data_IF_136816775657
#
_entry.id   IF_136816775657
#
_cell.length_a   1.000
_cell.length_b   1.000
_cell.length_c   1.000
_cell.angle_alpha   90.00
_cell.angle_beta   90.00
_cell.angle_gamma   90.00
#
_symmetry.space_group_name_H-M   'P 1'
#
loop_
_entity.id
_entity.type
_entity.pdbx_description
1 polymer ?
#
# COMPACT_ATOMS: atom_id res chain seq x y z
N UNK A 1 2.32 -10.80 -13.07
CA UNK A 1 2.14 -9.36 -11.80
C UNK A 1 2.39 -9.93 -9.98
N UNK A 2 2.66 -9.35 -9.67
CA UNK A 2 2.61 -9.45 -7.99
C UNK A 2 1.75 -8.40 -6.92
N UNK A 3 1.53 -7.68 -7.57
CA UNK A 3 -0.17 -6.59 -6.92
C UNK A 3 -1.10 -7.07 -7.45
N UNK A 4 -2.23 -6.78 -6.03
CA UNK A 4 -3.65 -7.16 -6.35
C UNK A 4 -4.14 -6.87 -7.40
N UNK A 5 -3.85 -5.71 -7.83
CA UNK A 5 -5.20 -5.01 -9.04
C UNK A 5 -4.32 -4.16 -10.19
N UNK A 6 -4.72 -4.64 -11.72
CA UNK A 6 -3.85 -3.77 -12.48
C UNK A 6 -4.85 -2.88 -12.72
N UNK A 7 -4.49 -1.41 -12.86
CA UNK A 7 -5.78 -0.37 -13.23
C UNK A 7 -5.49 0.12 -14.59
N UNK A 8 -6.88 0.25 -15.58
CA UNK A 8 -7.37 0.28 -16.99
C UNK A 8 -8.25 1.50 -16.83
N UNK A 9 -8.03 2.30 -17.85
CA UNK A 9 -8.91 3.66 -18.28
C UNK A 9 -9.26 3.19 -19.82
N UNK A 10 -10.16 3.11 -20.26
CA UNK A 10 -10.62 3.12 -21.50
C UNK A 10 -9.70 1.99 -22.36
N UNK A 11 -9.60 1.10 -21.66
CA UNK A 11 -8.96 -0.31 -22.20
C UNK A 11 -7.31 -0.04 -22.01
N UNK A 12 -6.94 0.69 -21.41
CA UNK A 12 -5.07 1.15 -21.76
C UNK A 12 -4.85 0.80 -20.01
N UNK A 13 -3.58 0.10 -19.75
CA UNK A 13 -3.02 -0.41 -18.72
C UNK A 13 -2.76 1.18 -17.97
N UNK A 14 -3.51 1.72 -16.91
CA UNK A 14 -2.57 2.97 -16.07
C UNK A 14 -1.91 2.92 -14.54
N UNK A 15 -1.94 1.56 -14.32
CA UNK A 15 -1.17 1.47 -13.63
C UNK A 15 -1.50 -0.21 -12.21
N UNK A 16 -0.98 -0.32 -11.57
CA UNK A 16 -1.06 -1.29 -10.71
C UNK A 16 -1.71 -0.86 -9.18
N UNK A 17 -2.26 -1.51 -8.44
CA UNK A 17 -2.46 -0.86 -7.24
C UNK A 17 -2.37 -2.61 -6.13
N UNK A 18 -1.81 -2.02 -5.04
CA UNK A 18 -1.92 -2.91 -3.79
C UNK A 18 -2.89 -2.81 -3.12
N UNK A 19 -3.71 -3.74 -2.42
CA UNK A 19 -4.83 -2.82 -1.01
C UNK A 19 -4.37 -3.21 0.25
N UNK A 20 -4.54 -2.63 0.95
CA UNK A 20 -4.15 -3.55 2.67
C UNK A 20 -5.51 -2.65 3.47
N UNK A 21 -5.76 -3.89 4.19
CA UNK A 21 -6.47 -3.08 5.55
C UNK A 21 -6.15 -2.94 6.81
N UNK A 22 -5.97 -2.54 7.53
CA UNK A 22 -5.44 -2.14 9.12
C UNK A 22 -7.02 -1.91 10.29
N UNK A 23 -6.69 -2.81 11.05
CA UNK A 23 -7.75 -2.81 12.64
C UNK A 23 -7.38 -1.60 13.11
N UNK A 24 -6.09 -0.74 13.22
CA UNK A 24 -5.69 0.81 13.65
C UNK A 24 -6.06 1.81 12.92
N UNK A 25 -5.78 2.95 13.76
CA UNK A 25 -6.69 4.49 13.03
C UNK A 25 -5.00 4.86 12.23
N UNK A 26 -5.76 5.77 11.22
CA UNK A 26 -4.49 6.14 10.44
C UNK A 26 -3.04 6.47 11.02
N UNK A 27 -3.15 7.93 11.85
CA UNK A 27 -1.85 7.84 12.39
C UNK A 27 -1.71 7.27 14.15
N UNK A 28 -1.79 5.91 14.23
CA UNK A 28 -1.42 4.97 15.30
C UNK A 28 -0.03 5.08 15.31
N UNK A 29 0.74 4.77 14.27
CA UNK A 29 2.11 4.67 13.80
C UNK A 29 2.69 5.83 12.78
N UNK A 30 3.89 6.81 13.28
CA UNK A 30 4.77 7.28 12.07
C UNK A 30 4.62 6.94 10.95
N UNK A 31 5.32 5.40 10.78
CA UNK A 31 5.13 4.97 9.14
C UNK A 31 4.22 4.03 8.70
N UNK A 32 4.35 3.71 7.97
CA UNK A 32 3.56 2.58 7.44
C UNK A 32 4.60 1.43 6.76
N UNK A 33 4.31 0.04 7.27
CA UNK A 33 5.85 -0.97 6.95
C UNK A 33 4.69 -1.64 6.01
N UNK A 34 6.14 -1.86 4.71
CA UNK A 34 5.67 -2.93 3.93
C UNK A 34 7.40 -3.59 3.88
N UNK A 35 7.10 -4.93 2.84
CA UNK A 35 8.52 -5.50 2.62
C UNK A 35 9.44 -4.45 1.71
N UNK A 36 10.66 -4.78 1.82
CA UNK A 36 11.58 -4.07 0.14
C UNK A 36 10.76 -4.95 -0.43
N UNK A 37 11.00 -5.93 -1.21
CA UNK A 37 10.62 -6.84 -1.98
C UNK A 37 8.98 -6.30 -2.60
N UNK A 38 8.32 -6.10 -2.10
CA UNK A 38 6.84 -5.69 -2.41
C UNK A 38 7.04 -4.17 -3.17
N UNK A 39 7.86 -3.54 -2.71
CA UNK A 39 8.19 -1.96 -3.05
C UNK A 39 8.69 -2.26 -4.29
N UNK A 40 10.21 -3.15 -4.65
CA UNK A 40 10.89 -2.98 -5.59
C UNK A 40 9.90 -4.00 -6.81
N UNK A 41 9.06 -4.82 -6.18
CA UNK A 41 8.11 -5.43 -7.51
C UNK A 41 7.20 -4.25 -8.36
N UNK A 42 6.77 -3.28 -7.30
CA UNK A 42 5.87 -2.19 -7.45
C UNK A 42 6.69 -1.27 -8.49
N UNK A 43 7.55 -1.26 -8.03
CA UNK A 43 8.34 0.01 -9.01
C UNK A 43 8.76 -0.62 -10.49
N UNK A 44 9.48 -1.57 -10.26
CA UNK A 44 9.56 -2.53 -11.39
C UNK A 44 7.95 -2.73 -12.31
N UNK A 45 7.07 -3.37 -11.77
CA UNK A 45 6.10 -3.09 -12.92
C UNK A 45 5.89 -2.04 -13.15
N UNK A 46 5.47 -0.94 -12.29
CA UNK A 46 5.45 0.98 -12.99
C UNK A 46 6.71 1.15 -14.26
N UNK A 47 7.86 0.33 -13.99
CA UNK A 47 8.79 1.27 -14.97
C UNK A 47 8.67 0.48 -16.03
N UNK A 48 8.52 -0.73 -16.50
CA UNK A 48 8.33 -1.68 -17.66
C UNK A 48 6.96 -1.49 -17.93
N UNK A 49 5.94 -1.13 -17.81
CA UNK A 49 5.19 -0.48 -18.15
C UNK A 49 4.53 0.95 -18.68
N UNK A 50 5.69 1.67 -18.10
CA UNK A 50 5.39 3.11 -18.12
C UNK A 50 4.09 3.47 -17.46
N UNK A 51 3.98 2.74 -16.57
CA UNK A 51 2.47 3.19 -15.30
C UNK A 51 2.86 3.75 -14.19
N UNK A 52 1.99 3.69 -13.24
CA UNK A 52 2.33 3.89 -11.94
C UNK A 52 1.80 2.17 -11.18
N UNK A 53 2.37 2.77 -10.10
CA UNK A 53 2.19 0.93 -8.35
C UNK A 53 1.71 2.26 -7.46
N UNK A 54 0.64 2.13 -7.12
CA UNK A 54 -0.15 2.56 -5.86
C UNK A 54 -0.33 1.56 -4.69
N UNK A 55 0.02 1.79 -4.12
CA UNK A 55 -0.18 1.20 -1.79
C UNK A 55 -1.66 1.99 -1.81
N UNK A 56 -2.90 1.41 -1.41
CA UNK A 56 -4.05 1.84 -1.22
C UNK A 56 -4.12 0.96 0.15
N UNK A 57 -4.07 1.67 1.30
CA UNK A 57 -4.22 1.58 2.96
C UNK A 57 -5.57 1.78 3.25
N UNK A 58 -6.84 0.70 3.81
CA UNK A 58 -8.10 1.30 4.43
C UNK A 58 -7.82 0.91 5.47
N UNK A 59 -7.36 1.80 6.48
CA UNK A 59 -7.21 2.24 7.95
C UNK A 59 -8.92 2.16 8.43
N UNK A 60 -8.79 2.14 9.67
CA UNK A 60 -10.21 2.20 10.13
C UNK A 60 -11.29 3.58 10.17
N UNK A 61 -10.44 4.39 10.13
CA UNK A 61 -11.09 6.07 10.15
C UNK A 61 -10.90 6.31 8.79
N UNK A 62 -10.18 6.33 7.74
CA UNK A 62 -9.92 6.72 6.31
C UNK A 62 -9.09 6.10 5.48
N UNK A 63 -9.34 6.19 4.39
CA UNK A 63 -8.60 5.13 3.55
C UNK A 63 -7.99 6.26 2.33
N UNK A 64 -6.36 5.71 2.61
CA UNK A 64 -5.16 6.72 1.85
C UNK A 64 -4.47 6.19 0.75
N UNK A 65 -3.56 6.72 0.21
CA UNK A 65 -3.41 6.25 -1.05
C UNK A 65 -1.41 6.58 -0.64
N UNK A 66 -0.63 5.95 -1.60
CA UNK A 66 0.84 6.61 -1.64
C UNK A 66 1.27 5.93 -3.03
N UNK A 67 1.82 6.66 -4.24
CA UNK A 67 3.00 6.41 -4.57
C UNK A 67 3.88 5.43 -4.23
N UNK A 68 4.22 4.09 -4.95
CA UNK A 68 5.80 3.27 -4.91
C UNK A 68 6.94 4.19 -4.88
N UNK A 69 6.68 5.01 -6.05
CA UNK A 69 8.22 5.56 -6.02
C UNK A 69 8.45 6.62 -4.76
N UNK A 70 7.20 6.90 -3.53
CA UNK A 70 7.36 7.95 -2.97
C UNK A 70 9.17 7.58 -1.64
N UNK A 71 9.52 8.22 -1.19
CA UNK A 71 10.80 8.31 -0.33
C UNK A 71 10.18 6.87 0.91
N UNK A 72 11.14 6.06 1.20
CA UNK A 72 10.88 5.50 2.65
C UNK A 72 12.25 5.61 2.94
N UNK A 73 12.42 4.86 3.83
CA UNK A 73 13.77 4.26 5.30
C UNK A 73 13.48 2.72 5.32
N UNK A 74 14.32 2.15 4.94
CA UNK A 74 14.75 0.64 5.43
C UNK A 74 15.20 0.44 6.43
N UNK A 75 14.38 -0.70 7.41
CA UNK A 75 14.98 -0.81 8.90
C UNK A 75 14.53 -2.56 8.73
N UNK A 76 15.47 -3.02 9.14
CA UNK A 76 15.24 -4.75 9.42
C UNK A 76 14.23 -5.62 10.24
N UNK A 77 13.48 -5.97 9.55
CA UNK A 77 11.81 -6.39 10.35
C UNK A 77 12.00 -7.94 10.38
N UNK A 78 10.91 -8.32 10.37
CA UNK A 78 10.20 -9.61 10.30
C UNK A 78 9.62 -10.13 11.74
N UNK A 79 10.18 -11.80 11.96
CA UNK A 79 9.57 -12.12 13.16
C UNK A 79 10.51 -12.28 14.09
N UNK A 80 11.37 -11.31 14.61
CA UNK A 80 12.61 -11.31 15.87
C UNK A 80 12.47 -12.53 17.13
N UNK A 81 10.59 -12.94 17.04
CA UNK A 81 10.08 -13.49 18.03
C UNK A 81 10.88 -14.88 17.71
N UNK A 82 11.26 -15.37 16.42
CA UNK A 82 11.35 -17.22 16.18
C UNK A 82 12.98 -16.73 16.57
N UNK A 83 13.46 -16.01 16.69
CA UNK A 83 15.14 -16.06 16.43
C UNK A 83 15.58 -16.41 15.51
N UNK A 84 15.03 -16.35 14.70
CA UNK A 84 15.69 -16.96 13.23
C UNK A 84 15.81 -15.95 12.44
N UNK A 85 17.15 -15.92 11.57
CA UNK A 85 17.73 -14.30 10.79
C UNK A 85 17.12 -14.83 9.33
N UNK A 86 16.99 -15.59 9.36
CA UNK A 86 15.71 -16.04 7.50
C UNK A 86 14.48 -15.27 7.76
N UNK A 87 13.54 -15.34 8.70
CA UNK A 87 12.58 -15.02 9.19
C UNK A 87 12.67 -13.25 9.15
N UNK A 88 13.81 -12.72 8.93
CA UNK A 88 13.64 -11.34 9.22
C UNK A 88 14.57 -10.75 7.84
N UNK A 89 13.29 -9.53 7.60
CA UNK A 89 13.66 -9.09 6.13
C UNK A 89 13.95 -7.25 6.40
N UNK A 90 14.23 -6.87 5.09
CA UNK A 90 14.07 -5.89 5.32
C UNK A 90 12.92 -5.33 4.66
N UNK A 91 12.10 -4.13 5.98
CA UNK A 91 11.10 -3.90 5.77
C UNK A 91 11.32 -1.75 5.18
N UNK A 92 10.58 -1.69 4.38
CA UNK A 92 10.43 -0.11 3.96
C UNK A 92 9.23 0.60 5.00
N UNK A 93 9.56 1.78 5.33
CA UNK A 93 8.96 2.62 5.97
C UNK A 93 8.21 3.99 5.62
N UNK A 94 7.37 3.99 5.22
CA UNK A 94 6.80 5.10 4.24
C UNK A 94 6.03 5.89 5.40
N UNK A 95 6.83 7.69 4.98
CA UNK A 95 5.88 8.53 6.19
C UNK A 95 4.78 8.25 5.92
N UNK A 96 3.95 8.56 7.18
CA UNK A 96 2.38 8.64 7.45
C UNK A 96 1.70 9.32 6.83
N UNK A 97 2.79 10.66 6.75
CA UNK A 97 2.18 12.47 6.69
C UNK A 97 2.40 12.14 4.42
N UNK A 98 2.83 11.24 4.27
CA UNK A 98 3.18 11.35 2.55
C UNK A 98 1.97 10.45 1.99
N UNK A 99 1.14 9.87 2.82
CA UNK A 99 -0.51 9.50 1.94
C UNK A 99 -1.60 10.85 1.90
N UNK A 100 -1.90 10.58 0.83
CA UNK A 100 -3.43 11.09 0.58
C UNK A 100 -4.54 10.61 0.72
N UNK A 101 -5.34 11.05 1.67
CA UNK A 101 -6.39 10.45 1.89
C UNK A 101 -7.87 10.66 0.60
N UNK A 102 -8.58 10.09 0.41
CA UNK A 102 -9.09 9.14 -0.51
C UNK A 102 -10.85 9.80 0.12
N UNK A 103 -10.85 8.86 1.45
CA UNK A 103 -12.10 9.48 2.26
C UNK A 103 -11.83 9.27 3.68
N UNK A 104 -12.41 10.16 4.42
CA UNK A 104 -12.45 10.68 6.11
C UNK A 104 -12.85 9.70 6.55
N UNK A 105 -13.65 8.61 6.12
CA UNK A 105 -14.36 7.86 6.76
C UNK A 105 -14.41 6.73 6.09
N UNK A 106 -14.30 5.61 6.73
CA UNK A 106 -14.73 4.01 6.62
C UNK A 106 -15.56 3.99 6.11
N UNK A 107 -16.02 3.41 4.68
CA UNK A 107 -17.80 3.24 4.34
C UNK A 107 -17.89 2.01 4.90
N UNK A 108 -19.62 2.14 4.96
CA UNK A 108 -20.28 0.58 5.36
C UNK A 108 -20.82 -0.14 4.47
N UNK A 109 -20.73 -1.61 4.57
CA UNK A 109 -21.04 -2.12 3.31
C UNK A 109 -21.94 -1.73 2.44
N UNK A 110 -22.87 -1.01 3.56
CA UNK A 110 -23.89 -0.83 2.26
C UNK A 110 -23.62 0.33 1.61
N UNK A 111 -23.19 1.74 2.37
CA UNK A 111 -22.51 2.82 1.33
C UNK A 111 -21.68 2.01 0.25
N UNK A 112 -20.84 1.64 0.22
CA UNK A 112 -19.98 0.42 -0.61
C UNK A 112 -21.23 0.28 -2.04
N UNK A 113 -22.11 -0.82 -1.43
CA UNK A 113 -22.68 -1.28 -2.48
C UNK A 113 -23.96 -0.28 -2.72
N UNK A 114 -24.27 0.68 -2.65
CA UNK A 114 -24.97 2.43 -3.25
C UNK A 114 -24.24 2.88 -4.50
N UNK A 115 -22.47 2.97 -3.69
CA UNK A 115 -21.95 3.69 -4.96
C UNK A 115 -21.72 2.32 -5.84
N UNK A 116 -22.10 1.57 -6.16
CA UNK A 116 -21.60 0.40 -7.05
C UNK A 116 -22.74 0.24 -8.05
N UNK A 117 -23.90 0.82 -7.80
CA UNK A 117 -25.31 1.14 -8.17
C UNK A 117 -25.12 2.37 -8.96
#
# INVERSE_FOLDING_TARGET
YKLDYAMYRNDELVGFAEVKSRTHAFRTFDTYIISLSKVMTARRLASVTTTKSLLIVNWNNVIGWIDFFSDFSVRQGGRSDRNDWQDQEPMCHFDINDFKIISDSVLSAAEIKEREE
#
